data_IF_661613161841
#
_entry.id   IF_661613161841
#
_cell.length_a   1.000
_cell.length_b   1.000
_cell.length_c   1.000
_cell.angle_alpha   90.00
_cell.angle_beta   90.00
_cell.angle_gamma   90.00
#
_symmetry.space_group_name_H-M   'P 1'
#
loop_
_entity.id
_entity.type
_entity.pdbx_description
1 polymer ?
#
# COMPACT_ATOMS: atom_id res chain seq x y z
N UNK A 1 11.76 -0.46 1.71
CA UNK A 1 10.08 -0.86 2.96
C UNK A 1 9.87 -2.29 3.59
N UNK A 2 10.03 -2.16 4.93
CA UNK A 2 9.90 -4.29 5.83
C UNK A 2 8.14 -3.97 5.08
N UNK A 3 8.21 -5.53 5.32
CA UNK A 3 6.37 -6.09 5.51
C UNK A 3 5.29 -5.38 6.15
N UNK A 4 5.81 -5.48 7.50
CA UNK A 4 5.25 -4.73 8.44
C UNK A 4 4.87 -3.14 8.15
N UNK A 5 5.47 -2.29 7.19
CA UNK A 5 5.60 -1.12 7.05
C UNK A 5 3.97 -1.00 6.65
N UNK A 6 3.30 0.25 6.74
CA UNK A 6 1.98 1.05 5.90
C UNK A 6 2.38 0.88 4.52
N UNK A 7 2.00 0.06 3.93
CA UNK A 7 1.52 0.61 2.54
C UNK A 7 0.28 1.26 2.23
N UNK A 8 -0.77 1.07 2.29
CA UNK A 8 -1.96 1.93 2.55
C UNK A 8 -2.34 2.94 3.90
N UNK A 9 -1.13 4.61 3.72
CA UNK A 9 -1.07 4.89 4.61
C UNK A 9 -2.58 5.80 5.50
N UNK A 10 -3.48 5.56 4.26
CA UNK A 10 -4.74 6.21 5.27
C UNK A 10 -5.88 5.52 6.07
N UNK A 11 -5.22 4.36 5.53
CA UNK A 11 -6.46 2.62 6.46
C UNK A 11 -5.31 1.98 7.09
N UNK A 12 -4.15 2.29 6.75
CA UNK A 12 -2.96 1.85 7.77
C UNK A 12 -2.76 0.15 7.64
N UNK A 13 -2.85 0.07 6.35
CA UNK A 13 -2.84 -1.52 5.71
C UNK A 13 -1.24 -1.80 5.62
N UNK A 14 -0.85 -2.81 5.99
CA UNK A 14 0.25 -3.21 5.60
C UNK A 14 0.91 -3.92 4.57
N UNK A 15 1.91 -3.97 3.71
CA UNK A 15 2.27 -5.07 2.87
C UNK A 15 2.52 -6.04 3.30
N UNK A 16 2.64 -6.82 4.33
CA UNK A 16 2.02 -8.70 4.39
C UNK A 16 0.62 -8.41 4.65
N UNK A 17 0.04 -7.20 4.60
CA UNK A 17 -1.67 -7.90 4.71
C UNK A 17 -1.92 -7.78 3.53
N UNK A 18 -1.64 -6.91 2.76
CA UNK A 18 -1.69 -6.50 0.87
C UNK A 18 -1.59 -7.80 0.54
N UNK A 19 -0.16 -8.41 0.38
CA UNK A 19 0.37 -9.37 -0.59
C UNK A 19 -0.21 -10.95 -0.03
N UNK A 20 -0.32 -10.63 1.25
CA UNK A 20 -1.67 -12.22 1.34
C UNK A 20 -2.89 -11.99 1.12
N UNK A 21 -3.31 -10.57 0.99
CA UNK A 21 -4.59 -10.82 0.91
C UNK A 21 -4.90 -11.29 -0.54
N UNK A 22 -3.96 -10.64 -1.59
CA UNK A 22 -3.87 -11.22 -2.77
C UNK A 22 -3.65 -12.39 -3.21
N UNK A 23 -3.11 -13.15 -2.27
CA UNK A 23 -2.35 -14.31 -2.62
C UNK A 23 -3.70 -15.63 -1.98
N UNK A 24 -3.96 -14.87 -1.00
CA UNK A 24 -5.33 -15.79 -0.68
C UNK A 24 -6.72 -15.56 -1.27
N UNK A 25 -7.03 -14.74 -1.06
CA UNK A 25 -7.93 -14.61 -2.35
C UNK A 25 -7.93 -14.44 -3.78
N UNK A 26 -6.59 -14.25 -4.56
CA UNK A 26 -6.48 -14.40 -5.93
C UNK A 26 -7.49 -13.52 -6.70
N UNK A 27 -6.73 -11.98 -5.91
CA UNK A 27 -7.38 -10.65 -6.10
C UNK A 27 -6.97 -10.71 -8.01
N UNK A 28 -8.05 -10.52 -9.03
CA UNK A 28 -7.56 -10.49 -9.88
C UNK A 28 -7.52 -8.68 -9.98
N UNK A 29 -8.22 -7.79 -9.93
CA UNK A 29 -7.89 -6.62 -10.49
C UNK A 29 -7.63 -5.47 -8.92
N UNK A 30 -6.68 -4.46 -8.99
CA UNK A 30 -6.11 -3.31 -8.20
C UNK A 30 -7.61 -3.27 -7.35
N UNK A 31 -8.47 -2.48 -7.84
CA UNK A 31 -10.14 -2.51 -7.51
C UNK A 31 -10.79 -2.84 -6.09
N UNK A 32 -10.46 -4.83 -5.84
CA UNK A 32 -11.16 -5.34 -5.39
C UNK A 32 -10.14 -5.71 -3.70
N UNK A 33 -8.87 -4.43 -3.70
CA UNK A 33 -8.05 -4.28 -2.50
C UNK A 33 -9.04 -3.36 -1.88
N UNK A 34 -9.98 -2.86 -2.29
CA UNK A 34 -10.95 -1.54 -1.49
C UNK A 34 -11.91 -2.76 -0.40
N UNK A 35 -11.77 -4.25 -0.76
CA UNK A 35 -11.95 -5.22 0.34
C UNK A 35 -11.41 -5.31 1.67
N UNK A 36 -9.94 -5.29 1.20
CA UNK A 36 -9.14 -4.95 2.14
C UNK A 36 -8.96 -3.79 3.06
N UNK A 37 -10.34 -3.76 4.11
CA UNK A 37 -9.98 -2.70 4.97
C UNK A 37 -9.60 -1.24 3.77
N UNK A 38 -10.33 -1.11 2.97
CA UNK A 38 -10.92 0.37 2.07
C UNK A 38 -9.23 0.66 1.20
N UNK A 39 -8.24 -0.35 1.24
CA UNK A 39 -7.25 0.12 0.73
C UNK A 39 -7.12 0.09 -0.48
N UNK A 40 -6.77 1.74 -1.08
CA UNK A 40 -6.79 2.33 -2.21
C UNK A 40 -7.75 3.14 -2.23
N UNK A 41 -9.04 3.00 -1.28
CA UNK A 41 -10.17 4.19 -1.86
C UNK A 41 -9.89 5.98 -0.92
N UNK A 42 -9.04 5.57 -0.23
CA UNK A 42 -8.36 7.39 -0.08
C UNK A 42 -7.68 7.96 -0.69
N UNK A 43 -6.47 9.02 -0.53
CA UNK A 43 -5.57 9.45 -1.33
C UNK A 43 -5.26 8.95 -2.82
N UNK A 44 -4.89 7.52 -2.44
CA UNK A 44 -4.71 6.88 -3.83
C UNK A 44 -2.91 6.63 -4.09
N UNK A 45 -2.05 7.47 -3.42
CA UNK A 45 -0.71 7.24 -3.42
C UNK A 45 -0.44 5.89 -3.23
N UNK A 46 -1.17 4.92 -2.27
CA UNK A 46 -0.88 3.20 -2.42
C UNK A 46 -1.19 3.06 -3.93
N UNK A 47 -2.34 3.40 -4.44
CA UNK A 47 -2.65 2.59 -5.91
C UNK A 47 -1.39 2.09 -7.05
N UNK A 48 -0.46 2.91 -7.23
CA UNK A 48 1.00 2.18 -8.16
C UNK A 48 1.23 1.40 -7.55
N UNK A 49 1.49 0.77 -6.28
CA UNK A 49 2.47 -0.27 -5.44
C UNK A 49 0.97 -1.49 -5.46
N UNK A 50 -0.22 -1.04 -5.65
CA UNK A 50 -1.33 -2.11 -5.16
C UNK A 50 -1.32 -3.08 -6.89
N UNK A 51 -1.17 -1.49 -7.95
CA UNK A 51 -1.06 -2.24 -9.43
C UNK A 51 -0.02 -3.30 -9.59
N UNK A 52 1.22 -2.93 -8.96
CA UNK A 52 2.36 -3.44 -9.43
C UNK A 52 2.26 -4.93 -8.58
N UNK A 53 1.93 -5.24 -7.54
CA UNK A 53 1.59 -6.12 -6.45
C UNK A 53 0.70 -7.33 -6.94
N UNK A 54 -0.58 -6.93 -7.14
CA UNK A 54 -1.62 -7.33 -8.36
C UNK A 54 -1.28 -8.38 -9.52
N UNK A 55 -0.07 -7.09 -10.43
CA UNK A 55 0.49 -8.03 -12.07
C UNK A 55 1.34 -8.78 -11.38
N UNK A 56 2.45 -8.80 -10.54
CA UNK A 56 3.64 -9.22 -10.04
C UNK A 56 3.46 -10.50 -9.33
N UNK A 57 2.11 -10.97 -8.96
CA UNK A 57 1.76 -11.82 -8.04
C UNK A 57 0.47 -12.98 -9.46
N UNK A 58 0.33 -12.06 -10.36
CA UNK A 58 -0.19 -13.28 -11.51
C UNK A 58 0.77 -14.02 -12.46
N UNK A 59 2.42 -13.48 -12.32
CA UNK A 59 3.15 -13.96 -13.20
C UNK A 59 3.96 -14.92 -12.46
N UNK A 60 3.86 -14.30 -11.12
CA UNK A 60 5.51 -14.70 -10.51
C UNK A 60 5.45 -14.47 -8.85
N UNK A 61 4.38 -14.88 -7.69
CA UNK A 61 4.68 -14.59 -6.59
C UNK A 61 5.61 -14.60 -5.68
N UNK A 62 6.50 -13.30 -5.06
CA UNK A 62 7.81 -13.68 -4.36
C UNK A 62 7.11 -14.67 -3.26
N UNK A 63 8.26 -15.76 -3.17
CA UNK A 63 7.61 -16.37 -1.70
C UNK A 63 7.81 -16.08 -0.43
N UNK A 64 7.50 -16.19 0.80
CA UNK A 64 6.94 -15.85 1.85
C UNK A 64 8.42 -15.41 2.49
N UNK A 65 8.97 -16.00 2.41
CA UNK A 65 11.17 -15.89 2.53
C UNK A 65 11.39 -14.64 1.64
N UNK A 66 11.18 -13.99 0.85
CA UNK A 66 11.81 -13.51 -0.25
C UNK A 66 11.27 -12.02 -0.08
N UNK A 67 9.70 -11.70 0.56
CA UNK A 67 8.76 -10.76 0.71
C UNK A 67 9.61 -9.72 1.11
N UNK A 68 10.52 -9.71 2.09
CA UNK A 68 11.13 -8.72 2.54
C UNK A 68 12.07 -8.00 1.87
N UNK A 69 13.61 -8.86 1.25
CA UNK A 69 14.57 -8.73 0.38
C UNK A 69 13.86 -8.08 -0.92
N UNK A 70 12.85 -8.64 -1.35
CA UNK A 70 11.91 -7.72 -2.52
C UNK A 70 11.71 -6.27 -2.22
N UNK A 71 10.86 -6.15 -0.86
CA UNK A 71 10.47 -4.82 -0.36
C UNK A 71 11.77 -3.96 -0.49
N UNK A 72 12.43 -4.09 0.20
CA UNK A 72 13.87 -3.42 0.20
C UNK A 72 14.29 -3.03 -0.82
N UNK A 73 14.72 -3.91 -1.80
CA UNK A 73 15.66 -3.57 -3.21
C UNK A 73 13.95 -2.51 -4.16
N UNK A 74 12.89 -2.92 -4.23
CA UNK A 74 11.96 -2.44 -4.70
C UNK A 74 11.31 -1.52 -4.51
N UNK A 75 11.15 -0.95 -3.41
CA UNK A 75 10.48 0.26 -2.34
C UNK A 75 11.42 0.82 -1.36
N UNK A 76 11.12 2.59 -1.73
CA UNK A 76 11.85 3.27 -0.78
C UNK A 76 11.65 2.93 0.68
N UNK A 77 12.19 3.45 1.82
CA UNK A 77 12.28 3.65 3.12
C UNK A 77 11.15 3.59 3.15
N UNK A 78 10.54 3.46 4.91
CA UNK A 78 9.34 3.90 5.33
C UNK A 78 9.24 5.78 5.42
N UNK A 79 10.40 6.01 5.80
CA UNK A 79 10.06 7.92 5.93
C UNK A 79 10.41 7.97 4.64
N UNK A 80 10.83 8.30 3.79
CA UNK A 80 10.85 8.62 2.38
C UNK A 80 9.81 8.14 1.37
N UNK A 81 8.64 6.78 1.57
CA UNK A 81 7.66 6.54 1.50
C UNK A 81 6.57 7.52 2.12
N UNK A 82 6.43 7.79 3.19
CA UNK A 82 5.78 8.97 3.78
C UNK A 82 5.86 10.30 3.28
N UNK A 83 7.19 10.45 3.35
CA UNK A 83 7.63 12.28 2.29
C UNK A 83 6.95 12.13 1.22
N UNK A 84 7.04 11.07 0.46
CA UNK A 84 6.29 10.93 -1.23
C UNK A 84 5.13 11.52 -1.08
N UNK A 85 4.10 10.82 -0.04
CA UNK A 85 2.49 10.87 0.12
C UNK A 85 2.60 12.05 0.54
N UNK A 86 3.37 13.20 1.45
CA UNK A 86 2.76 14.50 1.47
C UNK A 86 2.97 15.24 -0.12
N UNK A 87 3.88 15.23 -0.60
CA UNK A 87 3.91 15.65 -2.01
C UNK A 87 3.05 15.04 -2.56
N UNK A 88 2.88 14.25 -3.13
CA UNK A 88 1.84 13.89 -3.95
C UNK A 88 0.27 14.38 -3.42
N UNK A 89 -0.24 14.91 -2.21
CA UNK A 89 -1.30 15.15 -1.61
C UNK A 89 -1.00 16.64 -2.05
N UNK A 90 0.05 17.24 -1.79
CA UNK A 90 0.51 18.77 -2.10
C UNK A 90 0.39 19.17 -3.59
N UNK A 91 0.70 18.28 -4.11
CA UNK A 91 0.78 18.80 -5.96
C UNK A 91 -1.26 17.95 -6.34
N UNK A 92 -1.67 18.61 -5.36
CA UNK A 92 -3.10 18.89 -5.99
C UNK A 92 -4.05 17.16 -6.33
N UNK A 93 -3.05 15.40 -5.93
CA UNK A 93 -3.39 14.60 -6.10
C UNK A 93 -4.64 14.25 -5.18
N UNK A 94 -5.42 13.04 -4.76
CA UNK A 94 -6.42 12.84 -3.99
C UNK A 94 -6.04 12.69 -3.06
N UNK A 95 -7.24 12.81 -2.03
CA UNK A 95 -7.37 13.83 -1.12
C UNK A 95 -7.50 12.52 0.17
N UNK A 96 -6.78 12.69 1.53
CA UNK A 96 -6.66 11.83 2.51
C UNK A 96 -8.72 11.87 3.46
N UNK A 97 -8.74 10.33 3.81
CA UNK A 97 -10.16 10.70 4.56
C UNK A 97 -10.23 11.00 5.38
N UNK A 98 -11.31 12.10 5.74
CA UNK A 98 -11.81 13.27 6.65
C UNK A 98 -11.36 12.86 8.07
N UNK A 99 -11.35 11.69 8.65
CA UNK A 99 -11.57 11.23 9.89
C UNK A 99 -9.94 10.79 10.30
N UNK A 100 -9.07 10.71 9.21
CA UNK A 100 -7.64 9.93 9.45
C UNK A 100 -6.43 10.40 9.48
N UNK A 101 -6.72 11.69 10.43
CA UNK A 101 -5.97 12.93 10.39
C UNK A 101 -5.15 12.59 11.51
N UNK A 102 -3.73 12.59 11.95
CA UNK A 102 -3.43 12.43 13.21
C UNK A 102 -3.63 13.81 13.94
N UNK A 103 -3.66 15.03 13.41
CA UNK A 103 -3.85 16.13 13.63
C UNK A 103 -5.12 16.73 14.39
N UNK A 104 -6.28 15.89 14.47
CA UNK A 104 -7.36 15.70 15.30
C UNK A 104 -7.21 15.05 16.21
N UNK A 105 -6.41 14.56 16.87
CA UNK A 105 -6.06 14.31 18.09
C UNK A 105 -5.47 14.71 19.32
N UNK A 106 -6.14 16.19 19.16
CA UNK A 106 -5.80 17.17 20.58
C UNK A 106 -6.18 17.06 22.11
#
# INVERSE_FOLDING_TARGET
>A
MLPDDKLCLCFHVSWRKVINYIRVHRVQVPSQLSECQSAGTGCGWCRKSINRLVQQMKDQPPNASEIESWLVEQYPTSAAYRAGRIKYIAAGHGQPPEHTDPSQNS
#
